data_IF_756213131398
#
_entry.id   IF_756213131398
#
_cell.length_a   1.000
_cell.length_b   1.000
_cell.length_c   1.000
_cell.angle_alpha   90.00
_cell.angle_beta   90.00
_cell.angle_gamma   90.00
#
_symmetry.space_group_name_H-M   'P 1'
#
loop_
_entity.id
_entity.type
_entity.pdbx_description
1 polymer ?
#
# COMPACT_ATOMS: atom_id res chain seq x y z
N UNK A 1 -20.45 5.88 -4.75
CA UNK A 1 -20.64 5.42 -3.62
C UNK A 1 -19.27 6.25 -2.98
N UNK A 2 -19.00 6.37 -1.65
CA UNK A 2 -18.21 7.20 -0.67
C UNK A 2 -17.04 5.93 -1.22
N UNK A 3 -15.94 6.64 -0.91
CA UNK A 3 -14.53 6.02 -1.21
C UNK A 3 -14.34 5.45 0.62
N UNK A 4 -15.01 6.35 1.25
CA UNK A 4 -14.44 6.62 2.65
C UNK A 4 -15.17 4.78 3.55
N UNK A 5 -13.98 4.41 3.59
CA UNK A 5 -13.79 2.75 4.14
C UNK A 5 -14.64 2.53 5.73
N UNK A 6 -13.89 3.74 6.56
CA UNK A 6 -13.52 4.08 8.02
C UNK A 6 -14.99 3.19 8.56
N UNK A 7 -16.07 3.08 8.47
CA UNK A 7 -17.36 2.26 8.85
C UNK A 7 -17.59 0.90 8.90
N UNK A 8 -16.87 0.39 7.79
CA UNK A 8 -16.85 -0.86 7.01
C UNK A 8 -15.46 -1.71 8.04
N UNK A 9 -14.26 -0.60 8.18
CA UNK A 9 -13.02 -1.28 8.93
C UNK A 9 -13.76 -1.79 10.17
N UNK A 10 -14.15 -0.54 10.89
CA UNK A 10 -14.59 -0.58 12.42
C UNK A 10 -15.78 -1.73 12.28
N UNK A 11 -16.27 -2.53 11.54
CA UNK A 11 -16.63 -3.58 11.77
C UNK A 11 -16.35 -5.27 11.53
N UNK A 12 -15.32 -5.02 11.34
CA UNK A 12 -14.06 -5.59 11.11
C UNK A 12 -13.11 -6.35 12.60
N UNK A 13 -14.25 -7.26 12.86
CA UNK A 13 -13.82 -7.78 14.49
C UNK A 13 -12.52 -8.76 15.07
N UNK A 14 -12.21 -9.23 13.66
CA UNK A 14 -11.80 -10.82 13.97
C UNK A 14 -10.14 -10.84 14.90
N UNK A 15 -9.74 -9.73 15.26
CA UNK A 15 -8.83 -9.54 16.42
C UNK A 15 -8.98 -8.74 17.49
N UNK A 16 -10.10 -8.26 17.61
CA UNK A 16 -10.71 -7.28 18.99
C UNK A 16 -10.47 -7.79 20.78
N UNK A 17 -10.63 -8.92 20.39
CA UNK A 17 -10.03 -9.82 21.69
C UNK A 17 -8.00 -10.17 21.94
N UNK A 18 -7.36 -9.37 21.49
CA UNK A 18 -6.33 -9.80 21.18
C UNK A 18 -5.39 -8.23 21.86
N UNK A 19 -4.23 -8.29 22.50
CA UNK A 19 -3.59 -7.27 22.83
C UNK A 19 -2.50 -6.66 21.39
N UNK A 20 -2.08 -7.48 21.06
CA UNK A 20 -1.28 -7.52 20.31
C UNK A 20 -1.80 -8.19 18.33
N UNK A 21 -1.25 -7.18 17.61
CA UNK A 21 -1.97 -7.56 16.31
C UNK A 21 -0.98 -7.49 14.94
N UNK A 22 -0.08 -8.53 14.00
CA UNK A 22 0.44 -7.79 13.24
C UNK A 22 -0.44 -7.03 11.79
N UNK A 23 0.06 -5.99 11.49
CA UNK A 23 0.41 -5.30 10.64
C UNK A 23 0.89 -5.49 9.27
N UNK A 24 0.58 -6.16 8.50
CA UNK A 24 1.54 -6.04 7.16
C UNK A 24 1.27 -4.79 6.18
N UNK A 25 2.70 -4.52 6.26
CA UNK A 25 2.96 -2.76 5.20
C UNK A 25 3.64 -3.55 3.71
N UNK A 26 3.18 -3.09 2.58
CA UNK A 26 3.00 -3.30 1.22
C UNK A 26 4.14 -2.22 0.47
N UNK A 27 3.60 -0.85 0.75
CA UNK A 27 3.39 0.07 0.33
C UNK A 27 4.09 1.59 0.79
N UNK A 28 3.61 2.51 1.35
CA UNK A 28 4.04 3.38 2.38
C UNK A 28 4.57 3.15 3.77
N UNK A 29 4.02 2.15 3.93
CA UNK A 29 4.40 1.25 5.32
C UNK A 29 6.16 1.13 5.32
N UNK A 30 6.61 1.13 4.01
CA UNK A 30 8.12 0.50 4.16
C UNK A 30 9.00 1.51 4.10
N UNK A 31 8.61 2.73 3.90
CA UNK A 31 9.05 3.96 4.64
C UNK A 31 8.79 5.31 5.47
N UNK A 32 7.24 5.14 5.78
CA UNK A 32 6.54 5.67 6.88
C UNK A 32 5.80 5.37 7.21
N UNK A 33 6.39 4.18 8.22
CA UNK A 33 5.15 3.67 9.22
C UNK A 33 4.19 4.69 9.76
N UNK A 34 4.93 5.89 10.56
CA UNK A 34 4.11 6.65 11.31
C UNK A 34 3.05 6.20 12.28
N UNK A 35 3.46 5.16 12.87
CA UNK A 35 2.85 4.80 14.28
C UNK A 35 3.54 4.37 15.21
N UNK A 36 3.61 3.57 15.98
CA UNK A 36 4.40 2.72 17.57
C UNK A 36 3.83 1.44 16.96
N UNK A 37 4.96 0.98 17.01
CA UNK A 37 4.98 -0.69 17.05
C UNK A 37 5.77 -1.27 18.13
N UNK A 38 5.52 -2.59 18.58
CA UNK A 38 6.41 -3.12 19.31
C UNK A 38 7.63 -3.98 18.95
N UNK A 39 7.02 -4.72 17.43
CA UNK A 39 8.14 -5.47 16.88
C UNK A 39 7.88 -4.92 15.61
N UNK A 40 8.70 -5.15 14.90
CA UNK A 40 8.79 -4.86 12.86
C UNK A 40 10.01 -6.33 12.99
N UNK A 41 9.48 -7.11 11.55
CA UNK A 41 9.97 -7.90 10.84
C UNK A 41 9.61 -8.03 9.26
N UNK A 42 10.56 -8.45 8.37
CA UNK A 42 10.20 -9.03 7.37
C UNK A 42 9.30 -10.01 7.57
N UNK A 43 8.24 -10.04 6.26
CA UNK A 43 7.56 -11.28 5.78
C UNK A 43 6.91 -11.09 4.70
N UNK A 44 6.14 -12.25 4.46
CA UNK A 44 5.70 -12.01 2.82
C UNK A 44 3.96 -12.51 3.23
N UNK A 45 3.06 -12.54 1.74
CA UNK A 45 2.04 -12.66 1.63
C UNK A 45 1.96 -13.62 0.41
N UNK A 46 1.15 -14.63 0.28
CA UNK A 46 1.14 -15.40 -1.11
C UNK A 46 -0.33 -14.98 -1.73
N UNK A 47 -0.32 -15.04 -3.36
CA UNK A 47 -1.01 -15.34 -4.03
C UNK A 47 -1.46 -13.54 -4.21
N UNK A 48 -0.52 -12.83 -3.63
CA UNK A 48 -0.99 -11.04 -4.00
C UNK A 48 0.57 -10.50 -4.62
N UNK A 49 0.03 -9.84 -5.41
CA UNK A 49 1.47 -8.86 -6.39
C UNK A 49 0.86 -6.96 -5.76
N UNK A 50 1.68 -6.00 -5.66
CA UNK A 50 1.59 -4.67 -5.72
C UNK A 50 1.11 -4.18 -7.13
N UNK A 51 0.19 -3.21 -6.95
CA UNK A 51 -0.44 -2.27 -8.61
C UNK A 51 -0.74 -0.81 -7.80
N UNK A 52 -0.13 -0.19 -9.14
CA UNK A 52 -0.34 1.15 -8.78
C UNK A 52 -2.00 1.11 -9.55
N UNK A 53 -2.78 0.61 -8.91
CA UNK A 53 -3.93 0.90 -9.22
C UNK A 53 -5.30 1.88 -8.97
N UNK A 54 -5.12 2.02 -7.60
CA UNK A 54 -5.44 2.78 -6.53
C UNK A 54 -5.52 4.43 -6.61
N UNK A 55 -6.54 4.89 -7.26
CA UNK A 55 -6.50 6.75 -7.27
C UNK A 55 -6.40 7.18 -5.68
N UNK A 56 -5.23 8.08 -5.83
CA UNK A 56 -5.52 9.14 -4.22
C UNK A 56 -5.90 10.09 -4.50
N UNK A 57 -7.05 10.79 -4.14
CA UNK A 57 -7.87 12.32 -4.07
C UNK A 57 -7.08 12.93 -2.98
N UNK A 58 -7.17 12.45 -1.88
CA UNK A 58 -6.74 13.01 -0.78
C UNK A 58 -4.90 13.43 0.05
N UNK A 59 -4.42 12.69 -0.56
CA UNK A 59 -2.66 12.41 -0.22
C UNK A 59 -1.83 12.85 -1.32
N UNK A 60 -1.90 11.85 -2.65
CA UNK A 60 -1.17 12.20 -3.85
C UNK A 60 -1.53 12.74 -5.12
N UNK A 61 -2.81 13.21 -5.19
CA UNK A 61 -3.65 14.03 -5.93
C UNK A 61 -4.99 14.06 -5.22
N UNK A 62 -5.30 15.20 -6.12
CA UNK A 62 -6.60 16.03 -5.42
C UNK A 62 -7.80 15.42 -6.36
N UNK A 63 -9.44 15.23 -5.82
CA UNK A 63 -10.39 15.09 -6.59
C UNK A 63 -10.70 15.55 -8.26
N UNK A 64 -9.51 16.27 -8.45
CA UNK A 64 -9.69 16.82 -9.76
C UNK A 64 -8.68 16.34 -10.55
N UNK A 65 -7.84 15.88 -10.11
CA UNK A 65 -6.76 15.28 -10.57
C UNK A 65 -6.12 14.03 -9.49
N UNK A 66 -6.78 12.89 -9.38
CA UNK A 66 -6.06 11.97 -8.86
C UNK A 66 -4.85 11.61 -8.92
N UNK A 67 -3.90 11.32 -7.85
CA UNK A 67 -2.73 10.29 -8.42
C UNK A 67 -2.82 8.90 -8.10
N UNK A 68 -2.12 7.94 -8.78
CA UNK A 68 -1.78 6.68 -8.27
C UNK A 68 -0.80 6.33 -6.73
N UNK A 69 -1.83 5.38 -6.38
CA UNK A 69 -1.25 4.73 -5.04
C UNK A 69 -1.21 2.91 -5.37
N UNK A 70 -0.19 2.50 -4.64
CA UNK A 70 -0.41 0.92 -4.76
C UNK A 70 -1.88 0.29 -3.85
N UNK A 71 -2.40 -0.64 -4.64
CA UNK A 71 -3.05 -1.75 -3.84
C UNK A 71 -2.31 -2.87 -3.94
N UNK A 72 -2.85 -4.33 -3.30
CA UNK A 72 -2.88 -5.42 -3.89
C UNK A 72 -3.93 -5.83 -4.58
N UNK A 73 -3.51 -7.26 -5.36
CA UNK A 73 -4.25 -7.46 -6.28
C UNK A 73 -3.80 -9.39 -6.56
N UNK A 74 -4.73 -10.02 -6.46
CA UNK A 74 -4.78 -11.38 -6.53
C UNK A 74 -3.90 -11.59 -7.48
N UNK A 75 -3.23 -12.58 -7.70
CA UNK A 75 -2.38 -13.54 -8.89
C UNK A 75 -2.00 -14.27 -8.18
N UNK A 76 -2.09 -15.67 -8.57
CA UNK A 76 -2.20 -17.34 -8.36
C UNK A 76 0.01 -17.12 -8.47
N UNK A 77 0.57 -17.63 -7.59
CA UNK A 77 1.91 -17.81 -7.55
C UNK A 77 2.63 -17.05 -7.04
N UNK A 78 2.18 -15.86 -7.24
CA UNK A 78 2.44 -14.51 -6.53
C UNK A 78 3.09 -14.38 -5.23
N UNK A 79 3.94 -14.13 -4.78
CA UNK A 79 4.35 -13.67 -3.60
C UNK A 79 4.84 -12.14 -3.43
N UNK A 80 4.37 -11.30 -2.38
CA UNK A 80 4.22 -9.57 -1.67
C UNK A 80 5.18 -10.08 -0.73
N UNK A 81 6.33 -9.63 -1.02
CA UNK A 81 7.40 -9.04 -0.04
C UNK A 81 6.88 -8.08 0.82
N UNK A 82 7.02 -7.63 2.21
CA UNK A 82 7.08 -6.28 2.83
C UNK A 82 7.20 -6.66 4.41
N UNK A 83 7.00 -5.40 5.26
CA UNK A 83 7.18 -5.20 7.04
C UNK A 83 5.94 -6.03 7.47
N UNK A 84 6.23 -7.18 8.53
CA UNK A 84 5.40 -6.88 9.48
C UNK A 84 4.96 -6.50 10.69
N UNK A 85 4.38 -5.64 11.17
CA UNK A 85 4.27 -4.08 12.71
C UNK A 85 3.39 -5.34 13.31
N UNK A 86 4.06 -5.10 14.69
CA UNK A 86 3.03 -6.14 15.43
C UNK A 86 2.36 -4.65 16.84
N UNK A 87 1.41 -4.78 15.96
CA UNK A 87 1.03 -3.02 17.38
C UNK A 87 -0.13 -3.54 18.70
N UNK A 88 0.15 -2.32 18.64
CA UNK A 88 -1.93 -2.73 19.62
C UNK A 88 -2.97 -1.81 18.93
N UNK A 89 -4.18 -2.48 19.39
CA UNK A 89 -5.26 -2.57 18.43
C UNK A 89 -5.40 -0.88 18.41
N UNK A 90 -5.17 -0.16 18.96
CA UNK A 90 -5.67 1.36 19.34
C UNK A 90 -4.73 2.02 18.39
N UNK A 91 -3.89 1.49 17.25
CA UNK A 91 -3.37 2.30 16.27
C UNK A 91 -4.30 2.30 15.01
N UNK A 92 -5.62 1.57 15.18
CA UNK A 92 -6.04 1.01 14.20
C UNK A 92 -6.93 2.38 13.73
N UNK A 93 -7.37 3.10 15.20
CA UNK A 93 -7.86 4.27 15.05
C UNK A 93 -7.37 5.15 13.91
N UNK A 94 -6.34 5.50 13.89
CA UNK A 94 -5.16 6.57 13.57
C UNK A 94 -5.01 5.67 11.58
N UNK A 95 -4.83 4.64 11.74
CA UNK A 95 -4.48 3.88 10.44
C UNK A 95 -5.84 4.20 9.55
N UNK A 96 -7.29 3.81 10.11
CA UNK A 96 -8.47 4.16 9.36
C UNK A 96 -8.52 5.42 9.08
N UNK A 97 -8.23 6.54 9.67
CA UNK A 97 -8.00 7.85 9.37
C UNK A 97 -7.10 7.52 8.21
N UNK A 98 -5.98 7.45 7.81
CA UNK A 98 -5.20 7.35 7.00
C UNK A 98 -5.26 6.52 5.26
N UNK A 99 -6.23 5.28 5.71
CA UNK A 99 -6.22 3.87 4.84
C UNK A 99 -7.82 4.45 4.00
N UNK A 100 -8.61 5.73 4.97
CA UNK A 100 -10.02 5.28 4.68
C UNK A 100 -10.38 5.70 2.91
N UNK A 101 -9.21 6.01 1.92
CA UNK A 101 -9.95 6.18 0.77
C UNK A 101 -9.64 4.60 0.04
N UNK A 102 -10.82 4.23 0.27
CA UNK A 102 -10.97 2.56 -0.68
C UNK A 102 -10.22 1.46 0.13
N UNK A 103 -9.79 1.59 1.15
CA UNK A 103 -9.21 0.70 1.42
C UNK A 103 -9.56 0.00 2.91
N UNK A 104 -10.20 -1.57 2.64
CA UNK A 104 -10.50 -2.41 3.79
C UNK A 104 -9.56 -3.07 4.52
N UNK A 105 -9.58 -3.06 5.75
CA UNK A 105 -8.80 -4.57 6.70
C UNK A 105 -8.98 -5.62 6.35
N UNK A 106 -8.01 -6.12 5.86
CA UNK A 106 -8.49 -8.00 5.40
C UNK A 106 -7.36 -8.57 6.12
N UNK A 107 -8.01 -9.58 6.93
CA UNK A 107 -6.84 -10.77 7.42
C UNK A 107 -6.21 -11.98 6.40
N UNK A 108 -4.95 -11.81 6.50
CA UNK A 108 -4.05 -12.66 5.63
C UNK A 108 -3.65 -13.65 6.46
N UNK A 109 -2.75 -14.57 6.40
CA UNK A 109 -1.64 -15.60 6.71
C UNK A 109 -0.19 -14.75 6.08
N UNK A 110 0.11 -13.75 6.91
CA UNK A 110 1.89 -13.43 7.04
C UNK A 110 2.88 -14.81 7.23
N UNK A 111 3.76 -14.57 6.45
CA UNK A 111 5.20 -15.64 6.81
C UNK A 111 6.02 -14.98 7.16
N UNK A 112 7.17 -15.16 8.32
CA UNK A 112 8.48 -14.80 8.21
C UNK A 112 9.23 -15.70 7.86
N UNK A 113 10.62 -15.21 7.74
CA UNK A 113 11.75 -15.66 7.10
C UNK A 113 12.54 -16.94 7.82
N UNK A 114 12.52 -16.80 8.96
CA UNK A 114 12.25 -18.11 10.04
C UNK A 114 11.89 -19.50 9.70
N UNK A 115 9.86 -19.04 9.09
CA UNK A 115 9.71 -20.40 8.49
C UNK A 115 8.46 -20.15 9.34
N UNK A 116 8.34 -19.60 10.54
CA UNK A 116 6.72 -19.26 11.07
C UNK A 116 5.98 -18.12 10.18
N UNK A 117 5.09 -18.56 10.79
CA UNK A 117 3.49 -17.87 10.02
C UNK A 117 2.56 -17.47 11.51
N UNK A 118 1.92 -16.31 11.15
CA UNK A 118 1.09 -15.29 11.80
C UNK A 118 0.04 -14.90 11.07
N UNK A 119 -1.15 -14.16 11.64
CA UNK A 119 -2.10 -14.00 10.93
C UNK A 119 -2.93 -12.50 11.60
N UNK A 120 -2.69 -11.85 10.49
CA UNK A 120 -2.54 -10.39 10.63
C UNK A 120 -3.27 -9.93 10.02
N UNK A 121 -3.09 -8.46 9.85
CA UNK A 121 -4.52 -7.47 8.88
C UNK A 121 -3.51 -6.82 8.00
N UNK A 122 -3.80 -6.11 6.50
CA UNK A 122 -3.70 -6.09 5.48
C UNK A 122 -4.73 -4.58 5.19
N UNK A 123 -4.07 -3.59 4.58
CA UNK A 123 -5.37 -2.57 4.32
C UNK A 123 -4.92 -3.16 2.57
N UNK A 124 -6.07 -3.29 1.79
CA UNK A 124 -6.20 -3.64 0.64
C UNK A 124 -7.41 -2.96 -0.26
N UNK A 125 -6.84 -1.96 -1.17
CA UNK A 125 -8.23 -1.38 -1.49
C UNK A 125 -8.83 -2.49 -2.89
N UNK A 126 -9.57 -2.74 -3.01
CA UNK A 126 -10.78 -3.54 -4.17
C UNK A 126 -11.31 -2.95 -5.14
N UNK A 127 -11.58 -3.98 -6.53
CA UNK A 127 -11.95 -2.92 -7.64
C UNK A 127 -13.18 -2.32 -7.46
N UNK A 128 -13.98 -2.74 -6.32
CA UNK A 128 -15.10 -2.25 -6.14
C UNK A 128 -15.47 -0.48 -5.54
N UNK A 129 -14.66 -0.05 -5.04
CA UNK A 129 -14.14 1.19 -4.47
C UNK A 129 -14.71 2.33 -5.68
N UNK A 130 -14.58 3.74 -5.22
CA UNK A 130 -15.40 5.06 -5.83
C UNK A 130 -13.44 5.36 -6.49
N UNK A 131 -12.71 5.01 -5.57
CA UNK A 131 -11.40 5.59 -6.04
C UNK A 131 -10.70 4.79 -7.27
N UNK A 132 -10.82 3.50 -7.82
CA UNK A 132 -10.11 2.66 -8.37
C UNK A 132 -9.71 3.11 -9.29
N UNK A 133 -8.35 3.29 -10.13
CA UNK A 133 -8.58 3.14 -11.49
C UNK A 133 -8.14 2.66 -12.05
N UNK A 134 -7.70 1.10 -11.50
CA UNK A 134 -7.50 -0.30 -12.59
C UNK A 134 -6.57 0.12 -13.40
N UNK A 135 -6.01 -1.26 -14.20
CA UNK A 135 -5.19 -1.51 -14.80
C UNK A 135 -4.93 -0.08 -15.87
N UNK A 136 -3.17 -0.34 -15.79
CA UNK A 136 -2.99 0.67 -17.17
C UNK A 136 -1.64 0.21 -17.66
N UNK A 137 -1.08 0.68 -18.55
CA UNK A 137 0.44 0.69 -19.45
C UNK A 137 1.31 1.61 -18.07
N UNK A 138 2.45 0.90 -17.84
CA UNK A 138 3.12 1.74 -16.84
C UNK A 138 3.80 2.78 -17.34
N UNK A 139 4.15 3.13 -18.43
CA UNK A 139 4.15 4.33 -18.95
C UNK A 139 2.71 5.38 -18.94
N UNK A 140 1.75 4.94 -18.82
CA UNK A 140 0.62 5.79 -18.10
C UNK A 140 0.49 6.50 -17.33
N UNK A 141 0.92 5.13 -16.39
CA UNK A 141 0.58 5.26 -15.05
C UNK A 141 1.59 6.52 -14.44
N UNK A 142 3.33 5.93 -15.21
CA UNK A 142 4.18 7.03 -14.89
C UNK A 142 3.61 8.57 -15.00
N UNK A 143 3.01 8.97 -16.58
CA UNK A 143 2.88 10.13 -16.89
C UNK A 143 1.72 10.80 -15.79
N UNK A 144 1.04 10.01 -15.68
CA UNK A 144 0.17 10.21 -14.62
C UNK A 144 0.29 10.91 -13.33
N UNK A 145 1.36 9.58 -12.25
CA UNK A 145 2.32 10.05 -11.33
C UNK A 145 3.17 11.36 -11.56
N UNK A 146 3.50 11.27 -12.43
CA UNK A 146 4.44 12.63 -12.84
C UNK A 146 3.36 13.82 -13.09
N UNK A 147 2.41 13.97 -13.14
CA UNK A 147 1.34 15.35 -13.29
C UNK A 147 0.92 15.21 -11.78
N UNK A 148 0.54 14.34 -11.24
CA UNK A 148 0.25 14.26 -10.01
C UNK A 148 0.43 14.53 -8.71
N UNK A 149 0.34 16.33 -7.56
CA UNK A 149 0.35 16.52 -6.60
C UNK A 149 -0.65 16.38 -5.61
N UNK A 150 -0.65 16.40 -3.93
CA UNK A 150 -1.68 16.10 -3.27
C UNK A 150 -1.07 17.10 -1.95
N UNK A 151 -1.91 17.27 -0.94
CA UNK A 151 -1.27 17.79 0.26
C UNK A 151 -0.31 16.80 1.01
N UNK A 152 0.26 15.43 1.08
CA UNK A 152 1.28 15.07 0.97
C UNK A 152 2.20 15.06 -0.17
N UNK A 153 2.16 15.60 -0.55
CA UNK A 153 3.28 16.43 -2.15
C UNK A 153 3.41 15.44 -2.86
N UNK A 154 4.30 15.78 -3.90
CA UNK A 154 4.47 15.08 -5.37
C UNK A 154 3.73 13.78 -5.25
N UNK A 155 3.53 13.16 -6.13
CA UNK A 155 2.95 11.38 -6.14
C UNK A 155 3.93 11.17 -6.97
N UNK A 156 5.44 11.57 -7.30
CA UNK A 156 6.64 10.68 -8.05
C UNK A 156 7.05 10.35 -6.57
N UNK A 157 7.37 11.49 -6.11
CA UNK A 157 7.90 11.10 -4.54
C UNK A 157 7.47 10.00 -4.00
N UNK A 158 5.93 9.03 -3.87
CA UNK A 158 5.87 8.28 -3.16
C UNK A 158 6.53 6.85 -3.90
N UNK A 159 6.40 6.98 -5.49
CA UNK A 159 6.82 6.13 -5.75
C UNK A 159 8.70 5.75 -6.00
N UNK A 160 9.27 6.86 -5.97
CA UNK A 160 10.80 7.04 -5.56
C UNK A 160 10.69 6.12 -4.04
N UNK A 161 10.37 6.52 -3.59
CA UNK A 161 10.76 6.67 -1.77
C UNK A 161 9.88 4.90 -1.94
N UNK A 162 9.21 4.36 -2.47
CA UNK A 162 8.90 2.86 -2.64
C UNK A 162 9.87 1.88 -3.17
N UNK A 163 10.58 2.61 -4.22
CA UNK A 163 11.71 2.01 -5.25
C UNK A 163 12.64 1.71 -4.03
N UNK A 164 13.06 2.83 -3.52
CA UNK A 164 14.23 2.76 -2.29
C UNK A 164 14.29 1.63 -1.91
N UNK A 165 13.14 2.15 -0.44
CA UNK A 165 12.66 0.98 0.55
C UNK A 165 12.72 -0.46 0.08
N UNK A 166 11.97 -0.61 -1.02
CA UNK A 166 12.32 -2.31 -1.66
C UNK A 166 13.95 -2.38 -1.86
N UNK A 167 14.62 -1.69 -2.90
CA UNK A 167 15.72 -2.11 -2.51
C UNK A 167 16.38 -1.56 -1.48
N UNK A 168 16.36 -1.46 -0.64
CA UNK A 168 16.97 -1.45 0.43
C UNK A 168 16.66 -2.81 1.64
N UNK A 169 15.61 -3.42 1.51
CA UNK A 169 15.42 -5.01 1.76
C UNK A 169 15.64 -5.45 0.84
N UNK A 170 16.11 -5.43 -0.12
CA UNK A 170 16.67 -6.72 -0.79
C UNK A 170 15.51 -7.27 -1.93
N UNK A 171 14.32 -6.53 -1.99
CA UNK A 171 12.81 -7.04 -2.48
C UNK A 171 13.19 -6.27 -3.97
N UNK A 172 12.71 -7.10 -4.79
CA UNK A 172 12.68 -6.58 -6.25
C UNK A 172 10.79 -7.05 -6.85
N UNK A 173 10.71 -5.84 -7.63
CA UNK A 173 9.03 -5.67 -7.86
C UNK A 173 9.26 -4.77 -9.11
N UNK A 174 8.84 -5.86 -10.23
CA UNK A 174 9.47 -5.10 -11.63
C UNK A 174 8.23 -4.20 -12.06
N UNK A 175 6.57 -3.77 -11.47
CA UNK A 175 6.23 -3.30 -11.61
C UNK A 175 6.34 -1.54 -11.02
N UNK A 176 6.94 -1.87 -9.77
CA UNK A 176 7.32 -0.48 -8.98
C UNK A 176 8.20 -0.15 -9.75
N UNK A 177 9.63 -0.62 -9.93
CA UNK A 177 10.68 -0.29 -10.82
C UNK A 177 9.87 0.01 -12.39
N UNK A 178 9.39 -0.62 -13.16
CA UNK A 178 8.94 0.16 -13.79
C UNK A 178 8.53 1.42 -14.10
N UNK A 179 7.58 1.71 -13.20
CA UNK A 179 7.18 3.00 -13.15
C UNK A 179 8.28 4.10 -12.81
N UNK A 180 9.15 3.65 -11.85
CA UNK A 180 10.22 4.75 -11.43
C UNK A 180 11.14 4.44 -12.95
N UNK A 181 11.43 3.49 -13.71
CA UNK A 181 11.97 3.56 -14.86
C UNK A 181 11.36 4.59 -15.91
N UNK A 182 10.34 4.68 -16.33
CA UNK A 182 9.24 5.84 -16.83
C UNK A 182 9.79 7.03 -16.22
N UNK A 183 9.52 7.32 -14.90
CA UNK A 183 9.50 8.88 -14.35
C UNK A 183 10.81 9.34 -14.55
N UNK A 184 11.45 8.67 -14.48
CA UNK A 184 13.20 9.16 -15.06
C UNK A 184 13.46 9.19 -16.49
N UNK A 185 12.92 8.55 -17.34
CA UNK A 185 12.82 9.09 -18.66
C UNK A 185 11.88 10.07 -19.32
N UNK A 186 10.82 10.46 -18.50
CA UNK A 186 10.17 11.85 -18.43
C UNK A 186 11.20 12.79 -17.98
N UNK A 187 11.68 12.71 -17.16
CA UNK A 187 12.52 13.81 -16.57
C UNK A 187 13.82 13.90 -17.50
N UNK A 188 14.21 13.25 -18.20
CA UNK A 188 15.40 13.62 -18.88
C UNK A 188 14.88 14.29 -20.19
N UNK A 189 13.64 13.84 -20.98
CA UNK A 189 13.10 14.39 -22.18
C UNK A 189 13.01 15.79 -21.59
N UNK A 190 12.46 16.57 -20.51
CA UNK A 190 11.76 17.43 -20.32
C UNK A 190 12.88 18.94 -19.82
#
# INVERSE_FOLDING_TARGET
MSADTRAVNRQMTAFDDRDTVWLFGYGSLLFKAGFDYLECRPARIHGWTRRFWQGSHDHRGTPQAPGRVLTLVQQDDAICEGMAYLIAPRVFDQLDVREKNGYLRLAKTLQFDDGSAADGLVYIATPDNAAWLGEAPLADIAAQVAASTGPSGPNRDYVIHLAEALRALGYADSHVFGIERHLHALERAG
#
